data_IF_764237734454
#
_entry.id   IF_764237734454
#
_cell.length_a   1.000
_cell.length_b   1.000
_cell.length_c   1.000
_cell.angle_alpha   90.00
_cell.angle_beta   90.00
_cell.angle_gamma   90.00
#
_symmetry.space_group_name_H-M   'P 1'
#
loop_
_entity.id
_entity.type
_entity.pdbx_description
1 polymer ?
#
# COMPACT_ATOMS: atom_id res chain seq x y z
N UNK A 1 22.25 35.98 8.76
CA UNK A 1 23.14 36.79 9.85
C UNK A 1 22.56 38.08 10.41
N UNK A 2 22.35 38.25 11.72
CA UNK A 2 21.86 39.23 12.35
C UNK A 2 22.88 40.02 13.50
N UNK A 3 22.63 41.10 12.98
CA UNK A 3 23.77 42.31 13.71
C UNK A 3 22.90 43.16 14.44
N UNK A 4 23.46 43.52 15.33
CA UNK A 4 22.88 44.59 16.89
C UNK A 4 23.88 45.54 16.43
N UNK A 5 23.12 46.62 16.57
CA UNK A 5 24.10 47.92 16.53
C UNK A 5 23.46 48.52 18.08
N UNK A 6 24.10 48.32 19.16
CA UNK A 6 24.24 49.42 20.54
C UNK A 6 24.72 50.67 19.69
N UNK A 7 23.43 51.70 19.74
CA UNK A 7 24.21 53.28 19.80
C UNK A 7 25.22 54.09 20.56
N UNK A 8 25.33 53.77 22.33
CA UNK A 8 25.28 53.82 23.08
C UNK A 8 26.82 53.55 23.51
N UNK A 9 27.56 52.43 23.19
CA UNK A 9 28.95 51.93 23.12
C UNK A 9 29.28 51.12 21.24
N UNK A 10 30.60 51.75 21.53
CA UNK A 10 31.13 51.38 20.40
C UNK A 10 31.76 50.04 20.15
N UNK A 11 30.53 48.89 20.80
CA UNK A 11 30.69 47.47 20.76
C UNK A 11 29.66 46.82 19.38
N UNK A 12 30.45 46.26 18.06
CA UNK A 12 29.37 45.47 17.95
C UNK A 12 29.66 44.55 17.63
N UNK A 13 28.24 43.68 18.32
CA UNK A 13 27.97 41.73 18.42
C UNK A 13 27.17 41.42 17.48
N UNK A 14 28.29 40.83 17.18
CA UNK A 14 27.70 40.09 15.21
C UNK A 14 27.55 38.40 15.93
N UNK A 15 26.55 37.99 15.92
CA UNK A 15 25.94 36.61 16.22
C UNK A 15 25.90 35.79 14.50
N UNK A 16 26.69 35.02 14.14
CA UNK A 16 26.24 34.07 13.06
C UNK A 16 25.07 32.90 13.64
N UNK A 17 24.06 33.10 13.04
CA UNK A 17 22.71 32.25 13.16
C UNK A 17 23.64 30.98 12.27
N UNK A 18 23.93 30.09 12.59
CA UNK A 18 24.23 29.09 11.73
C UNK A 18 23.49 27.78 11.86
N UNK A 19 22.10 27.96 11.66
CA UNK A 19 20.56 27.51 11.95
C UNK A 19 19.43 27.78 11.07
N UNK A 20 20.74 27.32 9.66
CA UNK A 20 19.40 26.85 9.06
C UNK A 20 18.90 25.09 9.63
N UNK A 21 18.58 25.05 10.86
CA UNK A 21 18.16 23.53 11.35
C UNK A 21 17.38 23.17 9.81
N UNK A 22 17.96 22.05 9.68
CA UNK A 22 17.07 20.85 8.42
C UNK A 22 15.63 21.14 9.06
N UNK A 23 14.93 21.41 7.83
CA UNK A 23 13.41 20.90 7.76
C UNK A 23 13.22 19.92 8.75
N UNK A 24 12.09 19.91 10.20
CA UNK A 24 12.11 18.60 10.58
C UNK A 24 11.39 17.60 9.37
N UNK A 25 11.48 16.36 9.56
CA UNK A 25 11.40 15.02 8.57
C UNK A 25 10.50 14.25 9.80
N UNK A 26 10.07 13.33 8.36
CA UNK A 26 9.25 12.16 8.82
C UNK A 26 10.75 11.17 8.67
N UNK A 27 10.44 10.44 9.69
CA UNK A 27 11.05 8.72 8.94
C UNK A 27 9.87 7.78 9.25
N UNK A 28 9.78 7.14 8.23
CA UNK A 28 8.52 6.17 8.11
C UNK A 28 8.97 4.46 7.82
N UNK A 29 8.40 3.99 8.60
CA UNK A 29 8.50 2.36 8.62
C UNK A 29 7.66 1.63 7.99
N UNK A 30 7.60 0.89 7.69
CA UNK A 30 6.24 0.00 6.68
C UNK A 30 6.40 -1.39 6.80
N UNK A 31 6.05 -1.69 7.95
CA UNK A 31 5.89 -3.41 8.06
C UNK A 31 4.95 -4.25 7.35
N UNK A 32 5.12 -4.68 6.48
CA UNK A 32 3.57 -6.01 5.93
C UNK A 32 4.25 -7.28 5.58
N UNK A 33 3.44 -8.24 5.91
CA UNK A 33 3.22 -9.56 5.58
C UNK A 33 3.59 -9.94 4.61
N UNK A 34 3.51 -11.42 3.73
CA UNK A 34 3.73 -11.31 2.50
C UNK A 34 3.19 -11.06 1.03
N UNK A 35 2.14 -10.37 1.55
CA UNK A 35 1.66 -10.28 0.16
C UNK A 35 1.54 -8.66 -0.07
N UNK A 36 2.23 -8.08 0.68
CA UNK A 36 2.51 -6.69 0.66
C UNK A 36 1.75 -5.30 1.51
N UNK A 37 1.65 -4.15 1.11
CA UNK A 37 1.29 -3.29 2.08
C UNK A 37 -0.23 -3.12 1.48
N UNK A 38 -1.41 -3.56 2.00
CA UNK A 38 -2.33 -4.33 1.10
C UNK A 38 -3.60 -4.31 2.44
N UNK A 39 -4.50 -3.94 1.81
CA UNK A 39 -5.75 -4.54 2.95
C UNK A 39 -6.53 -6.14 2.69
N UNK A 40 -6.93 -7.03 3.49
CA UNK A 40 -6.97 -8.12 2.92
C UNK A 40 -8.49 -8.32 2.96
N UNK A 41 -8.93 -9.03 1.82
CA UNK A 41 -10.78 -9.07 1.78
C UNK A 41 -11.55 -9.04 2.98
N UNK A 42 -11.23 -9.59 4.33
CA UNK A 42 -12.01 -8.91 5.23
C UNK A 42 -12.01 -8.03 5.99
N UNK A 43 -11.14 -7.19 5.31
CA UNK A 43 -11.14 -5.59 6.00
C UNK A 43 -9.98 -5.46 6.71
N UNK A 44 -9.19 -7.06 7.19
CA UNK A 44 -8.19 -6.49 7.85
C UNK A 44 -6.78 -5.88 7.02
N UNK A 45 -6.00 -5.35 8.01
CA UNK A 45 -4.86 -4.90 7.59
C UNK A 45 -3.30 -6.21 7.82
N UNK A 46 -2.70 -5.75 6.41
CA UNK A 46 -1.69 -6.53 6.12
C UNK A 46 -0.19 -5.55 6.11
N UNK A 47 -0.66 -4.30 6.45
CA UNK A 47 0.50 -3.23 7.22
C UNK A 47 0.02 -2.54 8.29
N UNK A 48 1.02 -1.90 9.12
CA UNK A 48 1.51 -1.19 10.25
C UNK A 48 2.75 -0.23 9.47
N UNK A 49 2.11 0.87 9.41
CA UNK A 49 3.09 2.20 9.29
C UNK A 49 3.48 2.77 11.01
N UNK A 50 4.98 2.94 11.21
CA UNK A 50 5.24 3.37 12.42
C UNK A 50 6.06 4.53 11.84
N UNK A 51 5.58 5.48 12.19
CA UNK A 51 6.35 7.23 12.34
C UNK A 51 7.62 7.18 13.55
N UNK A 52 8.89 7.56 13.07
CA UNK A 52 9.85 8.10 13.80
C UNK A 52 10.28 9.29 13.48
N UNK A 53 11.11 10.28 14.47
CA UNK A 53 11.94 11.25 14.18
C UNK A 53 10.72 12.65 14.13
N UNK A 54 9.76 12.32 14.73
CA UNK A 54 8.76 13.78 14.46
C UNK A 54 8.70 13.94 16.16
N UNK A 55 9.74 14.16 17.04
CA UNK A 55 9.44 14.53 18.19
C UNK A 55 9.69 16.23 18.48
N UNK A 56 10.01 16.71 16.88
CA UNK A 56 9.90 18.21 16.56
C UNK A 56 8.52 18.95 16.36
N UNK A 57 7.96 17.98 16.21
CA UNK A 57 6.22 18.98 15.88
C UNK A 57 5.49 18.75 17.40
N UNK A 58 4.67 19.70 17.43
CA UNK A 58 3.88 19.55 18.18
C UNK A 58 2.53 18.53 18.25
N UNK A 59 2.49 18.64 17.09
CA UNK A 59 1.59 17.20 16.85
C UNK A 59 1.63 16.69 15.19
N UNK A 60 0.97 15.27 15.32
CA UNK A 60 0.95 14.94 14.16
C UNK A 60 -0.82 14.46 13.79
N UNK A 61 -0.96 13.72 12.41
CA UNK A 61 -1.86 13.21 12.13
C UNK A 61 -2.07 12.50 10.65
N UNK A 62 -2.46 11.68 10.67
CA UNK A 62 -2.68 10.66 9.97
C UNK A 62 -3.45 11.27 8.39
N UNK A 63 -3.51 11.28 7.17
CA UNK A 63 -4.06 11.76 6.18
C UNK A 63 -4.57 10.55 5.58
N UNK A 64 -5.50 10.62 4.72
CA UNK A 64 -5.73 9.96 3.77
C UNK A 64 -6.48 10.65 2.10
N UNK A 65 -5.54 10.38 1.38
CA UNK A 65 -6.05 11.38 -0.18
C UNK A 65 -7.97 10.52 -0.22
N UNK A 66 -8.49 11.79 -0.27
CA UNK A 66 -9.94 11.89 -1.21
C UNK A 66 -9.91 12.00 -2.80
N UNK A 67 -9.67 10.67 -3.50
CA UNK A 67 -10.01 10.87 -4.82
C UNK A 67 -10.38 11.46 -5.30
N UNK A 68 -11.62 11.87 -5.01
CA UNK A 68 -13.02 12.61 -5.75
C UNK A 68 -12.12 14.37 -5.64
N UNK A 69 -11.49 14.47 -4.69
CA UNK A 69 -11.45 15.79 -4.11
C UNK A 69 -9.97 16.27 -4.99
N UNK A 70 -9.26 15.04 -4.95
CA UNK A 70 -7.71 15.29 -4.85
C UNK A 70 -7.15 15.78 -4.16
N UNK A 71 -7.35 16.20 -2.59
CA UNK A 71 -7.35 16.46 -1.00
C UNK A 71 -7.07 15.48 -0.22
N UNK A 72 -5.77 15.59 0.46
CA UNK A 72 -5.70 14.79 1.42
C UNK A 72 -6.81 15.29 3.01
N UNK A 73 -7.35 14.52 3.87
CA UNK A 73 -8.19 14.88 4.50
C UNK A 73 -7.52 14.30 5.66
N UNK A 74 -8.12 14.27 7.25
CA UNK A 74 -7.29 13.70 8.19
C UNK A 74 -8.37 12.81 8.60
N UNK A 75 -7.43 11.65 8.87
CA UNK A 75 -7.63 10.70 9.84
C UNK A 75 -7.84 10.73 11.61
N UNK A 76 -8.93 9.74 12.17
CA UNK A 76 -8.85 10.14 13.57
C UNK A 76 -7.72 9.45 14.11
N UNK A 77 -6.57 8.97 13.38
CA UNK A 77 -5.25 8.77 13.99
C UNK A 77 -4.43 9.82 14.50
N UNK A 78 -3.96 9.83 15.66
CA UNK A 78 -2.78 11.10 15.80
C UNK A 78 -1.83 9.96 16.29
N UNK A 79 -1.56 8.95 16.60
CA UNK A 79 -0.47 8.33 16.98
C UNK A 79 0.82 7.98 16.19
N UNK A 80 2.02 7.40 16.70
CA UNK A 80 2.76 7.23 15.84
C UNK A 80 3.03 5.74 14.79
N UNK A 81 2.27 4.98 15.69
CA UNK A 81 1.50 4.06 14.74
C UNK A 81 0.17 3.59 14.20
N UNK A 82 0.25 3.64 12.99
CA UNK A 82 -1.22 3.58 12.00
C UNK A 82 -0.93 2.40 11.57
N UNK A 83 -2.35 1.97 11.56
CA UNK A 83 -2.78 0.60 11.00
C UNK A 83 -4.14 1.11 10.06
N UNK A 84 -3.92 1.22 8.57
CA UNK A 84 -4.65 1.46 7.72
C UNK A 84 -5.86 0.53 7.56
N UNK A 85 -7.21 0.87 7.56
CA UNK A 85 -8.47 -0.15 7.60
C UNK A 85 -9.06 0.11 6.25
N UNK A 86 -8.66 1.05 4.99
CA UNK A 86 -9.18 0.62 3.85
C UNK A 86 -7.97 1.20 2.54
N UNK A 87 -7.92 0.83 1.74
CA UNK A 87 -7.07 1.12 0.32
C UNK A 87 -6.95 2.63 0.10
N UNK A 88 -5.82 3.21 -0.40
CA UNK A 88 -5.59 4.46 -0.82
C UNK A 88 -4.52 5.25 -0.73
N UNK A 89 -4.23 6.24 -0.76
CA UNK A 89 -2.92 6.95 -0.44
C UNK A 89 -2.71 7.84 0.88
N UNK A 90 -1.72 7.14 1.98
CA UNK A 90 -1.68 8.09 3.16
C UNK A 90 -0.62 8.78 3.31
N UNK A 91 -0.19 9.86 4.09
CA UNK A 91 1.08 10.14 4.49
C UNK A 91 0.64 10.58 5.81
N UNK A 92 1.72 11.18 6.89
CA UNK A 92 1.79 11.34 8.00
C UNK A 92 1.59 13.05 7.97
N UNK A 93 1.17 14.03 8.35
CA UNK A 93 1.44 15.59 8.70
C UNK A 93 1.60 16.05 9.72
N UNK A 94 2.95 16.47 10.11
CA UNK A 94 3.27 17.54 11.16
C UNK A 94 2.83 18.64 11.50
N UNK A 95 2.37 18.88 12.65
CA UNK A 95 2.34 20.65 12.87
C UNK A 95 2.82 20.93 14.04
N UNK A 96 3.45 22.26 13.19
CA UNK A 96 4.16 23.17 14.25
C UNK A 96 3.63 24.53 14.48
N UNK A 97 2.97 24.84 15.69
CA UNK A 97 2.08 26.14 16.04
C UNK A 97 2.59 27.27 15.52
N UNK A 98 3.76 27.31 15.60
CA UNK A 98 4.65 28.33 15.66
C UNK A 98 4.67 28.98 14.38
N UNK A 99 3.96 27.93 13.09
CA UNK A 99 5.05 28.35 11.51
C UNK A 99 3.14 27.88 10.88
N UNK A 100 3.30 28.71 9.71
CA UNK A 100 2.19 28.52 9.15
C UNK A 100 2.38 27.18 7.76
N UNK A 101 3.50 26.69 7.69
CA UNK A 101 4.01 25.75 6.69
C UNK A 101 3.73 23.94 7.81
N UNK A 102 2.55 23.55 6.34
CA UNK A 102 2.61 22.17 6.57
C UNK A 102 4.23 21.28 6.05
N UNK A 103 4.09 20.04 6.89
CA UNK A 103 4.96 19.47 7.27
C UNK A 103 4.60 17.99 6.69
N UNK A 104 4.87 17.57 6.07
CA UNK A 104 4.37 16.38 5.70
C UNK A 104 5.41 15.28 4.81
N UNK A 105 5.19 14.07 5.31
CA UNK A 105 6.10 12.89 4.97
C UNK A 105 5.67 12.53 3.26
N UNK A 106 6.47 11.49 2.82
CA UNK A 106 6.17 10.88 1.77
C UNK A 106 4.77 9.93 1.72
N UNK A 107 4.32 9.58 0.02
CA UNK A 107 3.23 9.47 0.28
C UNK A 107 2.86 7.41 0.10
N UNK A 108 2.23 6.94 0.96
CA UNK A 108 2.23 5.32 1.16
C UNK A 108 0.64 4.97 0.65
N UNK A 109 1.31 4.37 -0.83
CA UNK A 109 -0.17 3.41 -1.52
C UNK A 109 -0.39 2.50 -0.82
N UNK A 110 -1.81 2.47 -0.34
CA UNK A 110 -1.83 0.73 0.02
C UNK A 110 -3.30 0.79 -0.93
N UNK A 111 -3.33 -1.04 -1.44
CA UNK A 111 -3.85 -1.90 -2.07
C UNK A 111 -4.77 -2.55 -1.44
N UNK A 112 -5.61 -3.19 -1.84
CA UNK A 112 -6.28 -4.29 -2.19
C UNK A 112 -5.46 -5.01 -2.21
N UNK A 113 -4.99 -6.71 -0.92
CA UNK A 113 -4.78 -7.90 -1.60
C UNK A 113 -4.74 -8.42 -2.49
N UNK A 114 -4.22 -9.15 -3.16
CA UNK A 114 -4.70 -10.18 -4.21
C UNK A 114 -5.59 -11.24 -3.23
N UNK A 115 -6.22 -11.78 -4.14
CA UNK A 115 -7.21 -13.14 -3.38
C UNK A 115 -5.81 -14.22 -3.13
N UNK A 116 -6.15 -14.84 -1.91
CA UNK A 116 -5.11 -15.87 -1.54
C UNK A 116 -6.21 -16.55 -0.84
N UNK A 117 -6.69 -18.03 -0.84
CA UNK A 117 -8.11 -18.53 -0.62
C UNK A 117 -7.67 -19.51 0.71
N UNK A 118 -6.78 -20.17 0.73
CA UNK A 118 -6.17 -21.23 1.70
C UNK A 118 -5.07 -20.54 2.57
N UNK A 119 -5.02 -19.45 2.46
CA UNK A 119 -3.42 -18.17 3.20
C UNK A 119 -2.41 -18.97 3.38
N UNK A 120 -1.88 -19.92 2.45
CA UNK A 120 -0.87 -20.59 2.37
C UNK A 120 0.56 -19.10 1.71
N UNK A 121 0.18 -18.01 1.06
CA UNK A 121 1.18 -17.25 0.83
C UNK A 121 1.23 -17.05 -0.50
N UNK A 122 0.55 -17.91 -1.29
CA UNK A 122 0.68 -17.96 -2.71
C UNK A 122 -0.63 -17.28 -3.15
N UNK A 123 -0.82 -16.39 -4.21
CA UNK A 123 -2.15 -15.65 -4.25
C UNK A 123 -2.89 -17.02 -5.35
N UNK A 124 -4.09 -16.62 -5.64
CA UNK A 124 -4.88 -17.78 -6.10
C UNK A 124 -4.56 -17.60 -7.69
N UNK A 125 -4.09 -16.58 -8.32
CA UNK A 125 -3.68 -16.10 -9.83
C UNK A 125 -2.58 -17.11 -9.99
N UNK A 126 -2.26 -17.15 -9.33
CA UNK A 126 -0.64 -18.45 -9.45
C UNK A 126 0.03 -19.41 -8.73
N UNK A 127 -1.54 -19.23 -7.82
CA UNK A 127 -1.79 -21.26 -7.21
C UNK A 127 -1.75 -21.89 -8.06
N UNK A 128 -1.36 -23.40 -7.61
CA UNK A 128 -1.83 -24.56 -8.52
C UNK A 128 -2.70 -25.31 -7.88
N UNK A 129 -2.77 -24.86 -6.35
CA UNK A 129 -3.87 -25.92 -5.52
C UNK A 129 -4.23 -25.46 -4.44
N UNK A 130 -5.77 -23.98 -4.59
CA UNK A 130 -5.85 -22.61 -4.84
C UNK A 130 -6.57 -23.20 -3.24
N UNK A 131 -7.43 -24.39 -2.68
CA UNK A 131 -7.46 -24.77 -1.58
C UNK A 131 -6.71 -25.55 -0.49
N UNK A 132 -5.48 -26.21 -1.21
CA UNK A 132 -4.87 -26.71 -0.48
C UNK A 132 -4.99 -28.39 -0.39
N UNK A 133 -5.94 -28.94 -1.43
CA UNK A 133 -7.01 -30.47 -0.58
C UNK A 133 -5.77 -31.48 -1.35
N UNK A 134 -4.77 -31.17 -2.22
CA UNK A 134 -3.46 -31.43 -2.69
C UNK A 134 -3.82 -31.92 -4.06
N UNK A 135 -5.07 -31.62 -4.36
CA UNK A 135 -5.80 -32.50 -6.01
C UNK A 135 -5.18 -30.28 -6.79
N UNK A 136 -4.63 -30.39 -7.41
CA UNK A 136 -4.40 -29.18 -8.34
C UNK A 136 -5.68 -29.14 -8.84
N UNK A 137 -5.85 -27.49 -8.93
CA UNK A 137 -6.85 -26.75 -9.66
C UNK A 137 -7.46 -27.06 -10.75
N UNK A 138 -6.13 -27.63 -12.21
CA UNK A 138 -6.17 -28.39 -13.37
C UNK A 138 -6.89 -29.31 -13.40
N UNK A 139 -6.58 -30.36 -12.07
CA UNK A 139 -7.30 -31.64 -12.49
C UNK A 139 -9.28 -31.43 -11.62
N UNK A 140 -9.34 -30.68 -10.79
CA UNK A 140 -10.85 -30.00 -10.04
C UNK A 140 -11.43 -29.33 -11.46
N UNK A 141 -10.70 -28.31 -12.09
CA UNK A 141 -11.74 -27.60 -13.24
C UNK A 141 -11.58 -28.50 -14.20
N UNK A 142 -11.96 -29.97 -14.36
CA UNK A 142 -11.72 -30.55 -15.59
C UNK A 142 -10.46 -31.01 -16.24
N UNK A 143 -9.43 -30.42 -15.66
CA UNK A 143 -7.66 -30.21 -16.31
C UNK A 143 -7.53 -31.96 -16.76
N UNK A 144 -7.88 -33.12 -15.93
CA UNK A 144 -8.03 -34.52 -16.78
C UNK A 144 -8.62 -34.79 -17.81
N UNK A 145 -9.48 -34.02 -18.60
CA UNK A 145 -10.45 -33.84 -19.54
C UNK A 145 -8.82 -33.58 -20.95
N UNK A 146 -8.94 -34.46 -22.05
CA UNK A 146 -8.45 -34.13 -22.98
C UNK A 146 -8.98 -33.16 -24.00
N UNK A 147 -8.71 -32.07 -24.24
CA UNK A 147 -8.81 -30.98 -25.16
C UNK A 147 -8.23 -31.28 -26.15
N UNK A 148 -9.26 -31.92 -27.25
CA UNK A 148 -8.64 -31.77 -28.62
C UNK A 148 -9.09 -30.71 -29.40
N UNK A 149 -7.97 -30.08 -29.97
CA UNK A 149 -8.06 -28.76 -31.28
C UNK A 149 -8.10 -29.46 -32.87
N UNK A 150 -8.40 -30.54 -33.01
CA UNK A 150 -8.60 -31.34 -34.61
C UNK A 150 -9.39 -30.40 -34.96
N UNK A 151 -10.60 -29.64 -35.12
CA UNK A 151 -11.24 -28.62 -35.14
C UNK A 151 -11.31 -27.35 -34.27
N UNK A 152 -10.55 -26.53 -34.38
CA UNK A 152 -9.86 -25.38 -33.79
C UNK A 152 -11.27 -24.36 -33.56
N UNK A 153 -12.62 -24.66 -34.55
CA UNK A 153 -13.78 -23.44 -34.56
C UNK A 153 -14.76 -24.47 -33.46
N UNK A 154 -14.47 -25.57 -33.20
CA UNK A 154 -15.38 -26.45 -32.36
C UNK A 154 -14.53 -27.26 -31.08
N UNK A 155 -13.99 -27.28 -31.11
CA UNK A 155 -13.08 -27.97 -29.60
C UNK A 155 -13.62 -29.00 -28.77
N UNK A 156 -13.45 -29.71 -28.90
CA UNK A 156 -14.13 -30.89 -27.64
C UNK A 156 -13.28 -30.97 -26.49
N UNK A 157 -13.82 -31.40 -25.57
CA UNK A 157 -13.32 -31.98 -24.47
C UNK A 157 -13.61 -32.70 -24.18
N UNK A 158 -13.01 -34.17 -23.84
CA UNK A 158 -12.83 -35.53 -23.49
C UNK A 158 -12.75 -35.76 -21.66
N UNK A 159 -13.89 -35.85 -21.14
CA UNK A 159 -13.51 -36.27 -19.78
C UNK A 159 -13.16 -37.43 -19.14
N UNK A 160 -13.04 -37.55 -18.50
CA UNK A 160 -12.18 -39.01 -17.48
C UNK A 160 -13.25 -40.07 -18.01
N UNK A 161 -14.50 -40.12 -17.80
CA UNK A 161 -15.72 -41.13 -17.92
C UNK A 161 -16.04 -41.49 -19.27
N UNK A 162 -14.91 -40.65 -20.26
CA UNK A 162 -15.23 -40.53 -21.67
C UNK A 162 -16.31 -39.98 -22.42
N UNK A 163 -16.87 -39.02 -21.59
CA UNK A 163 -17.94 -38.25 -22.03
C UNK A 163 -17.18 -36.84 -22.97
N UNK A 164 -17.58 -36.55 -23.98
CA UNK A 164 -17.60 -35.77 -25.01
C UNK A 164 -17.99 -34.41 -24.57
N UNK A 165 -17.40 -32.85 -24.14
CA UNK A 165 -18.43 -31.56 -24.62
C UNK A 165 -17.84 -31.26 -25.48
N UNK A 166 -18.92 -30.58 -25.89
CA UNK A 166 -18.13 -29.38 -26.74
C UNK A 166 -17.92 -28.07 -26.05
N UNK A 167 -16.55 -27.94 -26.35
CA UNK A 167 -15.60 -26.76 -25.35
C UNK A 167 -16.33 -25.35 -26.54
N UNK A 168 -16.32 -24.37 -25.13
CA UNK A 168 -16.34 -23.07 -25.84
C UNK A 168 -15.20 -22.22 -25.46
N UNK A 169 -14.44 -21.40 -26.68
CA UNK A 169 -13.35 -20.58 -26.12
C UNK A 169 -13.96 -19.37 -26.03
N UNK A 170 -13.79 -19.13 -24.84
CA UNK A 170 -14.43 -17.71 -24.73
C UNK A 170 -13.17 -16.57 -24.74
N UNK A 171 -12.33 -16.23 -25.47
CA UNK A 171 -10.99 -15.62 -26.03
C UNK A 171 -10.40 -15.41 -27.09
N UNK A 172 -9.67 -14.21 -26.97
CA UNK A 172 -9.08 -13.88 -28.50
C UNK A 172 -7.47 -14.54 -28.12
N UNK A 173 -7.10 -15.26 -29.15
CA UNK A 173 -5.55 -16.06 -28.97
C UNK A 173 -5.20 -14.74 -29.34
N UNK A 174 -4.08 -14.46 -29.32
CA UNK A 174 -3.30 -13.45 -29.63
C UNK A 174 -1.91 -13.97 -30.15
#
# INVERSE_FOLDING_TARGET
YVAYYNTNYSATTGGFYSGFARPPTFDLNVEFESLGSCIKSDGSSNVTITATNFSNFDSIVWQKLNELTGNFEATNSTTAEFTPNQPGVYRLKGVLECTNIDYVSDEIPISICPDDFDNDGIIDNIDLDIDNDGISNFYESLGDGKISFQDPLNPEITLLDGTIVPGVITGTIA
#
